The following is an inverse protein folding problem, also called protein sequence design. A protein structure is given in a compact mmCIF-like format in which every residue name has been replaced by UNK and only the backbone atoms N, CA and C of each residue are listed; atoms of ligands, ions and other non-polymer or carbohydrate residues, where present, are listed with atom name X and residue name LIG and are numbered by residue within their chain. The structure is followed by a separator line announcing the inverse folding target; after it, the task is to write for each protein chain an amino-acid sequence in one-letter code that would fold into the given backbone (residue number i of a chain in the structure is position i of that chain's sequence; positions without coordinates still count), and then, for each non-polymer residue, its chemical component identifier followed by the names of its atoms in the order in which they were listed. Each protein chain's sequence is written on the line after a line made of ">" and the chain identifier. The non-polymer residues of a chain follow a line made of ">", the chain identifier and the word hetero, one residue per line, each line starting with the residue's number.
data_IF_313806405370
#
_entry.id   IF_313806405370
#
_cell.length_a   1.000
_cell.length_b   1.000
_cell.length_c   1.000
_cell.angle_alpha   90.00
_cell.angle_beta   90.00
_cell.angle_gamma   90.00
#
_symmetry.space_group_name_H-M   'P 1'
#
loop_
_entity.id
_entity.type
_entity.pdbx_description
1 polymer ?
#
# COMPACT_ATOMS: atom_id res chain seq x y z
N UNK A 1 72.21 -17.56 53.94
CA UNK A 1 71.68 -16.67 54.22
C UNK A 1 70.75 -16.05 53.10
N UNK A 2 69.37 -17.00 53.64
CA UNK A 2 68.13 -16.75 52.69
C UNK A 2 67.36 -15.47 53.28
N UNK A 3 66.71 -14.42 52.53
CA UNK A 3 65.68 -13.49 52.93
C UNK A 3 65.80 -12.22 51.67
N UNK A 4 66.17 -12.11 50.75
CA UNK A 4 66.51 -11.44 49.87
C UNK A 4 65.34 -11.22 48.54
N UNK A 5 65.13 -12.06 48.27
CA UNK A 5 65.16 -12.66 46.52
C UNK A 5 63.36 -12.47 46.78
N UNK A 6 62.73 -13.00 47.79
CA UNK A 6 61.21 -12.48 47.81
C UNK A 6 60.71 -11.58 47.88
N UNK A 7 60.79 -10.37 48.64
CA UNK A 7 60.58 -9.37 49.11
C UNK A 7 60.46 -8.30 47.85
N UNK A 8 61.67 -8.50 46.98
CA UNK A 8 61.65 -7.45 45.39
C UNK A 8 60.29 -8.44 45.06
N UNK A 9 60.33 -9.46 44.64
CA UNK A 9 59.44 -9.78 43.64
C UNK A 9 57.91 -9.55 44.02
N UNK A 10 57.67 -9.90 45.06
CA UNK A 10 55.75 -8.80 45.94
C UNK A 10 55.80 -7.54 46.02
N UNK A 11 57.10 -6.95 45.95
CA UNK A 11 56.84 -5.44 45.39
C UNK A 11 56.75 -4.60 44.20
N UNK A 12 57.47 -5.82 43.27
CA UNK A 12 57.16 -5.82 42.06
C UNK A 12 55.61 -5.84 41.37
N UNK A 13 55.40 -7.47 41.90
CA UNK A 13 54.19 -7.69 41.59
C UNK A 13 52.68 -6.69 42.29
N UNK A 14 53.09 -6.34 43.55
CA UNK A 14 52.25 -5.18 44.39
C UNK A 14 52.08 -4.11 43.44
N UNK A 15 53.62 -3.30 43.72
CA UNK A 15 53.82 -2.25 42.05
C UNK A 15 52.59 -2.17 40.86
N UNK A 16 53.05 -3.57 40.31
CA UNK A 16 52.20 -3.65 38.93
C UNK A 16 50.39 -3.69 39.00
N UNK A 17 50.03 -4.57 40.07
CA UNK A 17 48.65 -4.56 40.38
C UNK A 17 48.13 -3.36 40.72
N UNK A 18 48.87 -2.31 41.51
CA UNK A 18 48.88 -1.06 41.67
C UNK A 18 48.46 -0.07 40.52
N UNK A 19 49.33 -0.02 39.57
CA UNK A 19 49.09 0.72 38.71
C UNK A 19 48.29 0.01 37.45
N UNK A 20 48.00 -1.26 37.11
CA UNK A 20 46.63 -1.54 36.43
C UNK A 20 45.33 -1.10 36.94
N UNK A 21 45.59 -0.85 38.45
CA UNK A 21 44.37 -0.82 39.16
C UNK A 21 44.16 0.73 38.95
N UNK A 22 45.46 1.53 38.89
CA UNK A 22 44.95 3.03 38.94
C UNK A 22 44.41 3.58 37.01
N UNK A 23 45.18 2.85 36.67
CA UNK A 23 45.36 2.73 35.21
C UNK A 23 43.30 2.64 34.66
N UNK A 24 43.17 1.54 35.14
CA UNK A 24 41.72 0.84 34.88
C UNK A 24 40.55 1.87 35.46
N UNK A 25 40.95 2.49 36.82
CA UNK A 25 39.79 3.62 37.52
C UNK A 25 40.04 4.96 36.84
N UNK A 26 41.17 5.39 36.39
CA UNK A 26 41.43 6.77 35.17
C UNK A 26 40.88 6.24 33.99
N UNK A 27 40.65 5.38 33.74
CA UNK A 27 39.55 4.71 32.63
C UNK A 27 37.95 5.11 32.59
N UNK A 28 37.72 4.34 33.69
CA UNK A 28 36.66 4.58 34.49
C UNK A 28 36.23 5.87 34.53
N UNK A 29 37.14 6.95 35.09
CA UNK A 29 36.90 8.39 35.16
C UNK A 29 36.48 9.27 33.68
N UNK A 30 37.39 8.56 33.00
CA UNK A 30 37.11 9.66 31.81
C UNK A 30 35.84 9.14 30.38
N UNK A 31 35.18 8.42 31.49
CA UNK A 31 33.62 7.71 30.64
C UNK A 31 32.87 8.13 30.97
N UNK A 32 32.98 9.30 32.19
CA UNK A 32 31.48 9.56 32.63
C UNK A 32 31.56 11.17 33.11
N UNK A 33 32.71 11.77 32.20
CA UNK A 33 32.72 13.28 31.89
C UNK A 33 32.12 13.77 30.09
N UNK A 34 31.40 12.78 30.08
CA UNK A 34 31.19 13.24 28.25
C UNK A 34 30.01 13.52 28.23
N UNK A 35 28.82 13.65 29.04
CA UNK A 35 27.40 13.86 28.60
C UNK A 35 27.34 15.82 29.13
N UNK A 36 28.34 16.42 27.90
CA UNK A 36 27.53 17.36 27.56
C UNK A 36 25.73 17.41 27.41
N UNK A 37 24.39 17.48 28.09
CA UNK A 37 23.62 17.79 27.05
C UNK A 37 23.92 17.76 25.58
N UNK A 38 23.58 17.09 25.01
CA UNK A 38 22.62 17.07 23.78
C UNK A 38 21.53 17.46 24.14
N UNK A 39 21.19 19.02 23.87
CA UNK A 39 20.42 19.97 23.62
C UNK A 39 19.93 19.02 22.50
N UNK A 40 19.04 17.75 22.96
CA UNK A 40 17.71 17.73 21.82
C UNK A 40 16.92 18.85 21.44
N UNK A 41 17.61 19.20 20.26
CA UNK A 41 17.03 19.50 19.80
C UNK A 41 15.35 19.01 19.71
N UNK A 42 14.11 19.95 20.28
CA UNK A 42 13.12 19.20 19.84
C UNK A 42 13.24 19.53 18.65
N UNK A 43 12.25 18.72 17.79
CA UNK A 43 12.32 19.25 16.28
C UNK A 43 11.54 20.03 15.98
N UNK A 44 12.24 21.15 15.51
CA UNK A 44 11.71 22.64 15.51
C UNK A 44 10.23 21.84 14.37
N UNK A 45 9.28 22.23 15.07
CA UNK A 45 8.02 21.47 14.39
C UNK A 45 7.94 23.00 13.53
N UNK A 46 8.59 22.86 12.16
CA UNK A 46 8.13 23.84 11.54
C UNK A 46 6.73 23.33 11.06
N UNK A 47 6.16 23.98 11.58
CA UNK A 47 4.39 24.65 11.09
C UNK A 47 4.18 24.96 9.65
N UNK A 48 4.41 24.09 9.13
CA UNK A 48 3.84 23.99 7.35
C UNK A 48 2.88 25.24 7.57
N UNK A 49 2.84 26.56 7.59
CA UNK A 49 2.02 27.63 7.41
C UNK A 49 0.82 27.66 6.54
N UNK A 50 0.90 26.68 5.79
CA UNK A 50 -0.03 26.09 5.01
C UNK A 50 -0.96 25.15 5.20
N UNK A 51 -0.93 24.07 6.80
CA UNK A 51 -1.04 22.99 7.23
C UNK A 51 -2.53 22.98 7.10
N UNK A 52 -3.21 24.61 8.09
CA UNK A 52 -4.28 25.07 8.49
C UNK A 52 -5.04 25.72 7.79
N UNK A 53 -4.27 26.06 6.08
CA UNK A 53 -5.52 26.63 4.82
C UNK A 53 -6.19 25.92 4.55
N UNK A 54 -7.74 26.07 4.61
CA UNK A 54 -8.68 25.33 3.86
C UNK A 54 -8.80 25.01 2.16
N UNK A 55 -8.08 23.86 1.68
CA UNK A 55 -8.58 23.53 0.69
C UNK A 55 -9.74 23.87 0.11
N UNK A 56 -9.97 24.68 -1.03
CA UNK A 56 -10.84 25.33 -2.10
C UNK A 56 -11.19 24.31 -2.78
N UNK A 57 -12.35 23.44 -3.30
CA UNK A 57 -12.88 22.79 -3.84
C UNK A 57 -12.49 23.74 -5.35
N UNK A 58 -12.24 22.98 -6.82
CA UNK A 58 -12.74 23.75 -7.51
C UNK A 58 -12.77 22.55 -8.90
N UNK A 59 -13.38 22.59 -9.95
CA UNK A 59 -13.01 21.21 -11.17
C UNK A 59 -11.93 20.79 -12.20
N UNK A 60 -10.91 22.49 -11.91
CA UNK A 60 -9.38 22.39 -12.21
C UNK A 60 -8.86 22.55 -11.46
N UNK A 61 -8.89 21.93 -9.92
CA UNK A 61 -7.72 21.91 -8.90
C UNK A 61 -6.26 21.19 -9.17
N UNK A 62 -5.62 21.35 -8.57
CA UNK A 62 -4.43 20.64 -9.15
C UNK A 62 -4.41 19.26 -7.45
N UNK A 63 -5.15 17.93 -7.97
CA UNK A 63 -5.23 17.20 -7.55
C UNK A 63 -3.78 16.26 -6.50
N UNK A 64 -2.16 16.90 -7.41
CA UNK A 64 -1.33 15.95 -7.30
C UNK A 64 -0.64 16.94 -6.08
N UNK A 65 -1.30 18.08 -5.19
CA UNK A 65 -1.03 18.59 -4.38
C UNK A 65 -1.20 17.67 -3.22
N UNK A 66 -2.18 17.16 -2.74
CA UNK A 66 -2.68 15.84 -1.75
C UNK A 66 -2.16 14.85 -2.53
N UNK A 67 -2.80 14.13 -3.55
CA UNK A 67 -2.65 13.15 -4.24
C UNK A 67 -1.59 12.68 -4.77
N UNK A 68 0.07 12.65 -4.16
CA UNK A 68 1.42 12.44 -4.85
C UNK A 68 1.11 11.05 -5.02
N UNK A 69 0.74 10.29 -4.14
CA UNK A 69 0.76 8.83 -4.37
C UNK A 69 0.46 8.55 -5.18
N UNK A 70 -1.42 8.46 -5.79
CA UNK A 70 -1.78 8.38 -7.22
C UNK A 70 -1.17 9.01 -8.30
N UNK A 71 -0.76 10.48 -8.16
CA UNK A 71 -0.07 11.24 -9.44
C UNK A 71 1.42 10.13 -9.67
N UNK A 72 2.07 9.56 -8.30
CA UNK A 72 3.42 9.04 -8.76
C UNK A 72 3.45 7.32 -9.05
N UNK A 73 2.00 6.91 -9.57
CA UNK A 73 1.74 5.76 -9.53
C UNK A 73 1.64 5.78 -11.66
N UNK A 74 1.03 6.80 -11.78
CA UNK A 74 0.79 7.22 -13.08
C UNK A 74 2.33 7.45 -14.03
N UNK A 75 3.30 7.71 -13.26
CA UNK A 75 4.71 7.70 -13.75
C UNK A 75 5.35 6.53 -13.26
N UNK A 76 4.85 5.33 -12.81
CA UNK A 76 5.40 4.22 -12.50
C UNK A 76 5.02 3.17 -13.18
N UNK A 77 6.08 2.43 -14.13
CA UNK A 77 5.54 1.05 -14.79
C UNK A 77 5.19 -0.04 -13.91
N UNK A 78 5.45 -0.32 -12.65
CA UNK A 78 4.85 -1.20 -11.49
C UNK A 78 3.80 -0.95 -11.63
N UNK A 79 2.96 -0.01 -12.04
CA UNK A 79 1.60 0.27 -11.80
C UNK A 79 0.68 0.35 -13.38
N UNK A 80 1.39 -0.39 -13.80
CA UNK A 80 0.98 -0.73 -15.10
C UNK A 80 -0.58 -0.60 -15.54
N UNK A 81 -1.76 -0.33 -14.58
CA UNK A 81 -2.94 0.15 -14.97
C UNK A 81 -3.24 1.50 -14.78
N UNK A 82 -2.59 2.31 -13.76
CA UNK A 82 -2.20 4.18 -13.73
C UNK A 82 -2.10 4.59 -14.62
N UNK A 83 -0.29 3.87 -15.08
CA UNK A 83 0.59 4.43 -15.90
C UNK A 83 0.09 4.37 -17.53
N UNK A 84 -0.71 3.03 -18.18
CA UNK A 84 -1.10 3.58 -19.64
C UNK A 84 -2.15 4.24 -19.50
N UNK A 85 -2.62 4.88 -18.45
CA UNK A 85 -3.96 6.11 -18.33
C UNK A 85 -3.04 7.37 -18.25
N UNK A 86 -1.78 7.50 -18.14
CA UNK A 86 -1.05 8.63 -17.50
C UNK A 86 -0.97 10.22 -18.49
N UNK A 87 -1.71 9.53 -19.69
CA UNK A 87 -2.33 11.41 -20.58
C UNK A 87 -3.64 11.79 -20.41
N UNK A 88 -4.33 11.17 -19.24
CA UNK A 88 -5.65 11.52 -18.53
C UNK A 88 -5.63 11.96 -17.29
N UNK A 89 -6.76 13.52 -17.49
CA UNK A 89 -6.90 14.04 -16.27
C UNK A 89 -7.16 12.52 -15.35
N UNK A 90 -7.60 13.75 -13.90
CA UNK A 90 -8.38 12.72 -12.21
C UNK A 90 -9.75 12.44 -12.82
N UNK A 91 -10.83 13.67 -13.17
CA UNK A 91 -11.54 13.91 -13.74
C UNK A 91 -12.42 13.10 -14.82
N UNK A 92 -11.16 12.66 -15.21
CA UNK A 92 -12.33 11.37 -16.82
C UNK A 92 -11.99 10.23 -16.20
N UNK A 93 -11.66 9.85 -14.92
CA UNK A 93 -12.08 8.73 -14.32
C UNK A 93 -13.23 8.87 -13.19
N UNK A 94 -12.45 10.12 -12.60
CA UNK A 94 -13.35 10.43 -11.26
C UNK A 94 -14.71 11.78 -12.01
N UNK A 95 -15.34 10.85 -12.16
CA UNK A 95 -16.67 11.75 -13.22
C UNK A 95 -17.74 12.43 -11.81
N UNK A 96 -18.01 11.58 -10.40
CA UNK A 96 -18.89 12.53 -9.91
C UNK A 96 -18.22 13.36 -8.98
N UNK A 97 -18.05 14.79 -10.39
CA UNK A 97 -18.15 15.90 -9.17
C UNK A 97 -19.07 16.35 -8.16
N UNK A 98 -19.89 15.69 -8.01
CA UNK A 98 -20.53 16.70 -6.70
C UNK A 98 -20.32 15.74 -5.24
N UNK A 99 -20.01 14.19 -5.65
CA UNK A 99 -19.26 13.64 -4.02
C UNK A 99 -17.82 14.05 -4.38
N UNK A 100 -17.12 14.53 -5.51
CA UNK A 100 -15.79 15.14 -5.22
C UNK A 100 -15.42 16.37 -4.30
N UNK A 101 -16.66 17.17 -4.77
CA UNK A 101 -16.86 18.51 -3.74
C UNK A 101 -17.13 18.18 -2.12
N UNK A 102 -17.62 17.21 -2.28
CA UNK A 102 -18.75 16.56 -0.67
C UNK A 102 -17.53 16.61 0.52
N UNK A 103 -16.76 15.11 -0.45
CA UNK A 103 -15.75 15.04 0.22
C UNK A 103 -14.51 15.56 0.69
N UNK A 104 -13.69 16.94 -0.71
CA UNK A 104 -13.23 18.31 -0.55
C UNK A 104 -13.56 19.18 0.66
N UNK A 105 -14.61 19.29 1.09
CA UNK A 105 -15.24 19.88 2.08
C UNK A 105 -14.92 19.94 3.14
N UNK A 106 -14.29 21.49 3.42
CA UNK A 106 -13.77 21.69 4.60
C UNK A 106 -12.04 20.84 5.01
N UNK A 107 -11.05 20.09 4.12
CA UNK A 107 -10.21 19.67 3.83
C UNK A 107 -9.38 20.78 4.12
N UNK A 108 -7.83 20.65 4.93
CA UNK A 108 -6.76 21.17 4.79
C UNK A 108 -5.73 21.13 4.38
N UNK A 109 -4.62 21.46 4.16
CA UNK A 109 -3.80 21.03 2.89
C UNK A 109 -2.66 20.10 4.15
N UNK A 110 -2.58 20.77 5.07
CA UNK A 110 -2.08 19.80 6.36
C UNK A 110 -2.71 18.55 7.12
N UNK A 111 -3.82 18.10 6.24
CA UNK A 111 -4.77 16.92 6.81
C UNK A 111 -3.92 15.48 5.91
N UNK A 112 -4.15 14.61 6.84
CA UNK A 112 -3.69 13.36 6.12
C UNK A 112 -4.72 12.80 5.32
N UNK A 113 -4.81 12.94 4.00
CA UNK A 113 -5.55 12.02 2.56
C UNK A 113 -5.73 10.80 2.74
N UNK A 114 -6.41 10.03 2.86
CA UNK A 114 -6.88 8.70 2.69
C UNK A 114 -5.90 7.78 1.98
N UNK A 115 -5.09 7.04 2.01
CA UNK A 115 -4.54 6.37 0.91
C UNK A 115 -5.03 5.60 -0.18
N UNK A 116 -6.57 5.02 -0.05
CA UNK A 116 -7.19 4.82 -1.41
C UNK A 116 -8.45 5.81 -1.61
N UNK A 117 -8.77 6.59 -2.85
CA UNK A 117 -9.34 7.28 -3.21
C UNK A 117 -10.95 6.23 -3.36
N UNK A 118 -12.38 6.91 -3.22
CA UNK A 118 -13.46 6.33 -3.17
C UNK A 118 -13.41 5.67 -4.68
N UNK A 119 -13.51 4.29 -4.59
CA UNK A 119 -14.27 3.93 -5.61
C UNK A 119 -15.49 4.52 -6.37
N UNK A 120 -16.12 5.18 -5.43
CA UNK A 120 -17.67 5.47 -5.82
C UNK A 120 -17.56 6.77 -6.68
N UNK A 121 -16.82 7.39 -6.85
CA UNK A 121 -16.44 8.58 -8.01
C UNK A 121 -16.73 7.98 -9.20
N UNK A 122 -15.82 6.68 -9.90
CA UNK A 122 -15.90 6.43 -10.74
C UNK A 122 -16.82 5.59 -11.03
N UNK A 123 -17.64 5.74 -12.25
CA UNK A 123 -18.75 5.02 -12.86
C UNK A 123 -18.10 4.07 -14.27
N UNK A 124 -18.09 2.82 -13.68
CA UNK A 124 -17.92 1.43 -14.69
C UNK A 124 -18.71 2.12 -16.16
N UNK A 125 -19.50 2.98 -16.68
CA UNK A 125 -19.81 3.51 -18.02
C UNK A 125 -19.09 4.08 -18.47
N UNK A 126 -17.93 4.91 -17.39
CA UNK A 126 -17.07 5.37 -17.79
C UNK A 126 -15.85 4.62 -18.86
N UNK A 127 -15.54 3.65 -18.10
CA UNK A 127 -14.56 2.51 -18.48
C UNK A 127 -15.05 2.23 -20.33
N UNK A 128 -16.53 1.81 -19.57
CA UNK A 128 -16.93 0.98 -21.01
C UNK A 128 -17.06 2.45 -22.57
N UNK A 129 -16.61 3.32 -22.23
CA UNK A 129 -16.72 4.19 -23.30
C UNK A 129 -16.01 3.83 -24.53
N UNK A 130 -16.68 4.00 -26.08
CA UNK A 130 -16.44 3.12 -27.31
C UNK A 130 -14.72 4.24 -27.19
N UNK A 131 -14.46 4.78 -26.83
CA UNK A 131 -13.44 5.69 -27.24
C UNK A 131 -12.25 5.22 -26.33
N UNK A 132 -12.67 4.31 -25.43
CA UNK A 132 -12.25 3.85 -24.16
C UNK A 132 -11.74 2.37 -24.00
N UNK A 133 -12.51 1.67 -23.56
CA UNK A 133 -12.19 0.09 -23.82
C UNK A 133 -13.79 -0.56 -24.46
N UNK A 134 -14.65 0.37 -24.52
CA UNK A 134 -15.80 0.03 -25.59
C UNK A 134 -16.38 -1.01 -24.68
N UNK A 135 -17.33 -2.24 -25.53
CA UNK A 135 -18.08 -3.41 -24.78
C UNK A 135 -17.63 -4.40 -23.82
N UNK A 136 -17.90 -4.91 -22.96
CA UNK A 136 -17.87 -6.40 -22.40
C UNK A 136 -17.54 -7.33 -23.20
N UNK A 137 -18.23 -7.65 -24.72
CA UNK A 137 -17.96 -8.31 -25.30
C UNK A 137 -16.87 -8.24 -26.35
N UNK A 138 -16.22 -7.13 -26.49
CA UNK A 138 -15.41 -6.87 -27.37
C UNK A 138 -14.09 -7.12 -26.49
N UNK A 139 -14.05 -6.18 -24.54
CA UNK A 139 -13.06 -6.59 -24.42
C UNK A 139 -12.90 -8.29 -24.07
N UNK A 140 -13.72 -9.40 -23.92
CA UNK A 140 -14.03 -10.77 -23.73
C UNK A 140 -13.28 -11.30 -25.17
N UNK A 141 -13.41 -11.01 -26.52
CA UNK A 141 -12.51 -11.31 -26.90
C UNK A 141 -11.50 -11.16 -27.33
N UNK A 142 -11.15 -10.04 -26.82
CA UNK A 142 -9.40 -9.36 -26.82
C UNK A 142 -9.03 -10.13 -25.72
N UNK A 143 -9.81 -10.51 -24.35
CA UNK A 143 -8.72 -11.64 -23.57
C UNK A 143 -9.01 -13.15 -23.68
N UNK A 144 -9.78 -13.53 -24.15
CA UNK A 144 -10.26 -14.58 -24.39
C UNK A 144 -8.98 -15.89 -24.49
N UNK A 145 -7.63 -15.37 -24.90
CA UNK A 145 -6.68 -16.30 -24.52
C UNK A 145 -5.67 -15.84 -23.30
N UNK A 146 -6.11 -14.96 -22.65
CA UNK A 146 -5.90 -14.25 -21.26
C UNK A 146 -5.63 -15.97 -20.66
N UNK A 147 -4.72 -15.96 -19.44
CA UNK A 147 -3.92 -17.06 -18.51
C UNK A 147 -3.91 -16.37 -17.15
N UNK A 148 -4.20 -15.15 -16.76
CA UNK A 148 -4.06 -14.44 -15.37
C UNK A 148 -4.73 -15.10 -14.13
N UNK A 149 -5.79 -15.45 -14.71
CA UNK A 149 -6.94 -16.21 -13.13
C UNK A 149 -7.13 -17.19 -14.25
N UNK A 150 -6.22 -18.05 -13.15
CA UNK A 150 -5.91 -19.44 -13.29
C UNK A 150 -6.40 -19.80 -11.39
N UNK A 151 -7.34 -21.19 -11.70
CA UNK A 151 -7.85 -21.43 -10.26
C UNK A 151 -6.60 -22.56 -10.12
N UNK A 152 -6.70 -23.05 -8.52
CA UNK A 152 -5.48 -23.90 -7.83
C UNK A 152 -6.15 -25.72 -8.77
N UNK A 153 -6.59 -25.62 -9.87
CA UNK A 153 -6.93 -26.83 -10.70
C UNK A 153 -6.66 -26.70 -12.16
N UNK A 154 -5.91 -25.63 -12.36
CA UNK A 154 -5.68 -24.96 -13.63
C UNK A 154 -6.72 -24.97 -14.47
N UNK A 155 -7.81 -24.40 -14.05
CA UNK A 155 -8.86 -23.68 -14.76
C UNK A 155 -8.90 -22.64 -15.14
N UNK A 156 -8.56 -21.96 -16.24
CA UNK A 156 -8.56 -20.28 -16.70
C UNK A 156 -9.61 -19.72 -16.44
N UNK A 157 -10.47 -18.56 -16.48
CA UNK A 157 -11.12 -18.21 -16.25
C UNK A 157 -10.94 -16.58 -17.30
N UNK A 158 -11.89 -16.32 -17.94
CA UNK A 158 -11.98 -15.23 -18.76
C UNK A 158 -12.65 -14.17 -18.41
N UNK A 159 -11.91 -13.03 -17.27
CA UNK A 159 -12.52 -11.87 -16.15
C UNK A 159 -13.37 -11.13 -17.11
N UNK A 160 -13.71 -11.21 -18.19
CA UNK A 160 -14.44 -10.59 -19.04
C UNK A 160 -15.44 -11.25 -20.03
N UNK A 161 -16.04 -12.50 -19.33
CA UNK A 161 -16.58 -13.50 -20.07
C UNK A 161 -17.35 -14.45 -18.93
N UNK A 162 -18.22 -13.92 -17.97
CA UNK A 162 -18.68 -14.63 -17.12
C UNK A 162 -19.66 -15.77 -17.69
N UNK A 163 -19.27 -16.93 -17.19
CA UNK A 163 -20.43 -17.97 -17.40
C UNK A 163 -21.68 -17.45 -16.31
N UNK A 164 -22.94 -17.08 -17.28
CA UNK A 164 -24.25 -16.15 -16.90
C UNK A 164 -24.94 -17.64 -15.83
N UNK A 165 -25.48 -17.34 -14.68
CA UNK A 165 -26.25 -18.01 -14.21
C UNK A 165 -26.47 -17.69 -12.88
N UNK A 166 -27.98 -17.70 -11.67
CA UNK A 166 -28.50 -16.90 -10.85
C UNK A 166 -27.71 -16.38 -10.37
N UNK A 167 -26.48 -16.43 -9.70
CA UNK A 167 -25.46 -15.47 -8.64
C UNK A 167 -24.68 -15.07 -9.02
N UNK A 168 -24.18 -15.28 -10.35
CA UNK A 168 -23.46 -14.12 -11.32
C UNK A 168 -24.05 -12.61 -12.09
N UNK A 169 -25.36 -13.01 -12.67
CA UNK A 169 -26.58 -12.60 -12.84
C UNK A 169 -26.56 -11.47 -11.56
N UNK A 170 -26.99 -11.93 -10.74
CA UNK A 170 -27.00 -10.83 -9.64
C UNK A 170 -26.15 -10.27 -8.94
N UNK A 171 -24.81 -10.63 -9.01
CA UNK A 171 -23.44 -10.34 -8.52
C UNK A 171 -22.85 -10.05 -9.39
N UNK A 172 -22.80 -8.35 -10.69
CA UNK A 172 -22.04 -8.28 -11.72
C UNK A 172 -21.17 -7.70 -10.98
N UNK A 173 -19.85 -7.96 -11.39
CA UNK A 173 -18.83 -6.68 -11.01
C UNK A 173 -18.59 -5.97 -11.67
N UNK A 174 -18.32 -4.52 -11.27
CA UNK A 174 -18.05 -3.29 -11.72
C UNK A 174 -16.78 -3.72 -12.18
N UNK A 175 -15.88 -2.70 -13.42
CA UNK A 175 -14.48 -2.55 -13.38
C UNK A 175 -13.37 -2.36 -12.06
N UNK A 176 -13.82 -2.02 -11.49
CA UNK A 176 -13.17 -1.63 -10.40
C UNK A 176 -13.22 -2.12 -9.42
N UNK A 177 -13.73 -3.39 -9.57
CA UNK A 177 -13.45 -4.38 -8.31
C UNK A 177 -12.99 -5.32 -8.32
N UNK A 178 -12.48 -5.28 -9.50
CA UNK A 178 -11.38 -6.30 -10.14
C UNK A 178 -10.11 -5.59 -10.61
N UNK A 179 -9.96 -4.53 -11.18
CA UNK A 179 -9.13 -3.32 -11.14
C UNK A 179 -9.03 -2.14 -10.62
N UNK A 180 -7.92 -2.22 -9.39
CA UNK A 180 -7.57 -1.27 -8.96
C UNK A 180 -6.63 -0.07 -10.03
N UNK A 181 -6.90 1.06 -10.14
CA UNK A 181 -6.29 1.28 -11.29
C UNK A 181 -4.86 1.80 -10.28
N UNK A 182 -5.16 2.33 -9.14
CA UNK A 182 -4.09 3.27 -8.74
C UNK A 182 -3.61 1.81 -7.62
N UNK A 183 -2.94 0.43 -7.93
CA UNK A 183 -2.21 -0.58 -7.79
C UNK A 183 -1.12 -1.30 -8.43
N UNK A 184 -0.18 -2.05 -7.47
CA UNK A 184 0.50 -2.51 -8.40
C UNK A 184 -0.19 -4.04 -8.64
N UNK A 185 -1.25 -4.09 -7.70
CA UNK A 185 -1.34 -5.58 -7.28
C UNK A 185 -2.30 -6.43 -8.16
N UNK A 186 -2.40 -6.03 -9.50
CA UNK A 186 -3.38 -6.49 -10.52
C UNK A 186 -4.26 -7.39 -10.47
N UNK A 187 -3.26 -8.84 -10.72
CA UNK A 187 -3.94 -10.06 -10.66
C UNK A 187 -4.10 -10.47 -9.05
N UNK A 188 -3.88 -10.10 -8.06
CA UNK A 188 -4.26 -10.14 -6.41
C UNK A 188 -5.37 -9.42 -6.43
N UNK A 189 -5.48 -8.05 -7.01
CA UNK A 189 -6.64 -7.73 -6.91
C UNK A 189 -8.17 -8.20 -7.73
N UNK A 190 -7.77 -8.46 -8.75
CA UNK A 190 -8.64 -9.45 -9.71
C UNK A 190 -9.41 -10.92 -8.99
N UNK A 191 -8.22 -11.37 -8.30
CA UNK A 191 -8.58 -12.65 -8.38
C UNK A 191 -9.52 -12.55 -6.41
N UNK A 192 -9.27 -11.52 -5.65
CA UNK A 192 -9.97 -11.16 -4.69
C UNK A 192 -11.47 -10.63 -4.80
N UNK A 193 -11.78 -10.68 -6.08
CA UNK A 193 -13.19 -10.72 -6.14
C UNK A 193 -13.95 -11.72 -6.08
N UNK A 194 -13.38 -12.70 -7.33
CA UNK A 194 -13.38 -14.02 -7.50
C UNK A 194 -13.55 -15.03 -6.05
N UNK A 195 -12.48 -14.71 -5.14
CA UNK A 195 -12.32 -15.54 -3.93
C UNK A 195 -13.52 -15.31 -2.77
N UNK A 196 -14.18 -14.17 -3.06
CA UNK A 196 -15.53 -13.95 -2.11
C UNK A 196 -16.72 -15.17 -2.36
N UNK A 197 -16.67 -15.88 -3.58
CA UNK A 197 -17.92 -16.62 -3.55
C UNK A 197 -16.61 -18.10 -3.84
N UNK A 198 -15.50 -18.35 -4.53
CA UNK A 198 -14.52 -18.87 -4.58
C UNK A 198 -13.27 -19.25 -4.12
N UNK A 199 -14.08 -18.74 -2.54
CA UNK A 199 -12.51 -19.13 -1.30
C UNK A 199 -11.97 -20.66 -1.51
N UNK A 200 -12.66 -21.24 -2.11
CA UNK A 200 -11.18 -22.54 -1.84
C UNK A 200 -10.48 -22.61 -3.42
N UNK A 201 -10.23 -21.38 -3.80
CA UNK A 201 -9.27 -21.14 -5.36
C UNK A 201 -10.13 -22.10 -6.27
N UNK A 202 -11.32 -22.49 -6.42
CA UNK A 202 -11.61 -23.23 -7.50
C UNK A 202 -12.62 -22.98 -8.27
N UNK A 203 -12.66 -22.29 -9.50
CA UNK A 203 -13.69 -21.86 -10.32
C UNK A 203 -14.78 -22.98 -10.58
N UNK A 204 -14.92 -24.20 -10.10
CA UNK A 204 -16.12 -24.71 -10.17
C UNK A 204 -17.32 -24.68 -9.62
N UNK A 205 -18.16 -24.33 -10.09
CA UNK A 205 -19.87 -24.07 -9.70
C UNK A 205 -19.98 -25.41 -8.63
N UNK A 206 -21.04 -25.36 -7.63
CA UNK A 206 -21.85 -26.55 -7.03
C UNK A 206 -20.82 -27.19 -5.70
N UNK A 207 -19.62 -26.74 -5.75
CA UNK A 207 -18.81 -27.22 -5.19
C UNK A 207 -18.90 -27.35 -3.66
N UNK A 208 -20.03 -26.06 -3.23
CA UNK A 208 -20.02 -25.50 -1.88
C UNK A 208 -21.73 -25.41 -2.06
N UNK A 209 -22.14 -24.13 -2.43
CA UNK A 209 -22.93 -23.57 -2.35
C UNK A 209 -24.57 -24.25 -2.89
N UNK A 210 -24.82 -25.00 -4.24
CA UNK A 210 -25.79 -25.73 -4.84
C UNK A 210 -25.95 -27.24 -3.68
N UNK A 211 -24.84 -27.93 -3.52
CA UNK A 211 -24.84 -29.07 -2.47
C UNK A 211 -25.54 -28.96 -1.24
N UNK A 212 -25.69 -27.46 -0.43
CA UNK A 212 -26.28 -27.09 0.88
C UNK A 212 -27.85 -27.24 0.24
N UNK A 213 -28.68 -26.03 -0.68
CA UNK A 213 -29.91 -26.53 -1.16
C UNK A 213 -30.08 -27.17 -1.62
N UNK A 214 -29.69 -28.20 -2.20
CA UNK A 214 -30.10 -29.95 -2.37
C UNK A 214 -30.45 -30.86 -1.12
N UNK A 215 -29.69 -30.49 0.04
CA UNK A 215 -29.67 -31.45 1.02
C UNK A 215 -30.28 -31.07 1.95
N UNK A 216 -31.57 -29.88 1.64
CA UNK A 216 -32.84 -29.19 2.61
C UNK A 216 -34.27 -29.14 1.22
N UNK A 217 -34.07 -30.09 0.44
CA UNK A 217 -35.23 -29.87 -0.45
C UNK A 217 -35.67 -31.71 -1.10
#
# INVERSE_FOLDING_TARGET
>A
MTNVTNTMWNRILVAGVVFAAVALMAALIFALAGCAPKQVSEPKQETDPMANVVFEWKDDADCAACHKNEEAMMADASCAQANLHADLECFQCHTDTSKLAEVHNGVTYGQTVPEEATLETVDAATCQDPECHGTMEEMAELTKDSTALVDEKGKVQNPHEFTSGEQHDANQPQCTDCHKIHSEELEKDAMMWCAQCHHKGVFQCGTCHELRQRAVS
#
